data_IF_263941495164
#
_entry.id   IF_263941495164
#
_cell.length_a   1.000
_cell.length_b   1.000
_cell.length_c   1.000
_cell.angle_alpha   90.00
_cell.angle_beta   90.00
_cell.angle_gamma   90.00
#
_symmetry.space_group_name_H-M   'P 1'
#
loop_
_entity.id
_entity.type
_entity.pdbx_description
1 polymer ?
#
# COMPACT_ATOMS: atom_id res chain seq x y z
N UNK A 1 -33.78 -59.97 28.03
CA UNK A 1 -33.57 -60.57 26.19
C UNK A 1 -35.21 -59.98 26.09
N UNK A 2 -35.26 -58.81 24.91
CA UNK A 2 -34.61 -58.90 23.52
C UNK A 2 -33.87 -57.57 23.51
N UNK A 3 -32.64 -57.07 22.84
CA UNK A 3 -32.74 -55.87 21.62
C UNK A 3 -33.36 -55.43 21.01
N UNK A 4 -33.08 -53.97 20.97
CA UNK A 4 -33.79 -53.45 19.67
C UNK A 4 -33.45 -51.99 19.46
N UNK A 5 -32.14 -51.49 19.40
CA UNK A 5 -31.89 -50.57 18.10
C UNK A 5 -31.92 -49.16 19.43
N UNK A 6 -31.12 -48.71 20.20
CA UNK A 6 -30.23 -47.48 19.98
C UNK A 6 -30.86 -47.06 18.44
N UNK A 7 -31.68 -45.98 18.07
CA UNK A 7 -31.66 -44.63 16.77
C UNK A 7 -30.79 -43.57 17.78
N UNK A 8 -29.21 -43.41 17.51
CA UNK A 8 -28.50 -42.35 17.52
C UNK A 8 -29.04 -41.32 17.04
N UNK A 9 -29.59 -40.71 16.70
CA UNK A 9 -30.02 -39.52 15.62
C UNK A 9 -28.69 -38.25 15.85
N UNK A 10 -27.67 -38.78 14.73
CA UNK A 10 -26.78 -38.02 14.48
C UNK A 10 -27.15 -36.81 13.39
N UNK A 11 -27.39 -35.27 14.40
CA UNK A 11 -27.77 -34.04 13.61
C UNK A 11 -26.04 -34.42 12.77
N UNK A 12 -26.04 -34.56 11.65
CA UNK A 12 -24.57 -33.79 11.16
C UNK A 12 -25.25 -32.32 10.55
N UNK A 13 -24.53 -31.42 11.18
CA UNK A 13 -24.74 -30.14 10.73
C UNK A 13 -23.42 -30.05 9.61
N UNK A 14 -23.95 -30.64 8.78
CA UNK A 14 -22.95 -29.91 7.01
C UNK A 14 -22.91 -28.82 7.50
N UNK A 15 -21.99 -27.80 8.29
CA UNK A 15 -21.51 -26.83 8.03
C UNK A 15 -20.61 -27.02 6.76
N UNK A 16 -21.77 -26.42 5.94
CA UNK A 16 -21.10 -25.69 4.60
C UNK A 16 -20.59 -24.45 5.03
N UNK A 17 -18.84 -24.73 5.02
CA UNK A 17 -18.14 -23.78 4.87
C UNK A 17 -18.74 -22.83 3.69
N UNK A 18 -19.67 -22.30 3.59
CA UNK A 18 -19.87 -21.13 2.22
C UNK A 18 -18.03 -20.37 2.33
N UNK A 19 -17.14 -21.25 1.75
CA UNK A 19 -16.03 -20.21 2.02
C UNK A 19 -16.29 -19.07 1.01
N UNK A 20 -16.25 -17.62 2.07
CA UNK A 20 -16.69 -16.47 0.88
C UNK A 20 -15.13 -15.85 0.25
N UNK A 21 -15.38 -16.65 -1.14
CA UNK A 21 -14.10 -16.57 -1.83
C UNK A 21 -14.77 -15.28 -2.51
N UNK A 22 -13.34 -14.27 -3.07
CA UNK A 22 -13.48 -12.87 -3.49
C UNK A 22 -14.05 -13.32 -5.06
N UNK A 23 -15.11 -12.32 -5.27
CA UNK A 23 -15.66 -12.08 -6.68
C UNK A 23 -15.19 -13.01 -7.83
N UNK A 24 -15.99 -13.88 -7.57
CA UNK A 24 -15.65 -15.26 -8.76
C UNK A 24 -16.07 -14.44 -9.90
N UNK A 25 -15.84 -14.94 -11.22
CA UNK A 25 -16.68 -14.66 -12.44
C UNK A 25 -18.09 -15.67 -12.36
N UNK A 26 -18.80 -14.95 -13.40
CA UNK A 26 -19.57 -15.99 -12.91
C UNK A 26 -19.38 -17.27 -14.07
N UNK A 27 -20.10 -18.23 -13.27
CA UNK A 27 -19.95 -19.82 -13.27
C UNK A 27 -20.84 -19.75 -14.94
N UNK A 28 -20.39 -20.03 -15.95
CA UNK A 28 -21.43 -20.41 -16.62
C UNK A 28 -22.56 -20.32 -17.13
N UNK A 29 -23.06 -21.52 -15.78
CA UNK A 29 -24.76 -21.45 -15.60
C UNK A 29 -25.41 -19.49 -15.14
N UNK A 30 -24.77 -18.97 -14.49
CA UNK A 30 -25.39 -17.04 -14.15
C UNK A 30 -24.83 -16.81 -15.70
N UNK A 31 -23.82 -17.29 -16.58
CA UNK A 31 -23.92 -16.58 -17.59
C UNK A 31 -25.13 -16.62 -18.56
N UNK A 32 -25.59 -17.91 -19.10
CA UNK A 32 -26.41 -18.47 -19.37
C UNK A 32 -28.13 -17.30 -18.60
N UNK A 33 -27.72 -17.62 -17.62
CA UNK A 33 -29.26 -17.20 -16.66
C UNK A 33 -29.24 -15.74 -17.11
N UNK A 34 -28.14 -14.86 -16.62
CA UNK A 34 -27.88 -13.48 -17.10
C UNK A 34 -28.92 -13.34 -19.24
N UNK A 35 -27.92 -14.06 -19.58
CA UNK A 35 -28.51 -13.97 -21.19
C UNK A 35 -29.98 -14.22 -21.19
N UNK A 36 -30.61 -14.93 -20.91
CA UNK A 36 -31.68 -15.23 -20.54
C UNK A 36 -33.02 -14.19 -19.87
N UNK A 37 -32.45 -13.62 -18.88
CA UNK A 37 -33.43 -12.25 -18.09
C UNK A 37 -32.99 -10.91 -19.21
N UNK A 38 -31.99 -11.07 -19.95
CA UNK A 38 -31.29 -9.99 -20.86
C UNK A 38 -32.93 -10.19 -22.09
N UNK A 39 -32.49 -11.39 -22.14
CA UNK A 39 -33.89 -11.71 -23.64
C UNK A 39 -34.99 -11.70 -22.84
N UNK A 40 -35.44 -12.06 -22.25
CA UNK A 40 -36.80 -11.33 -21.40
C UNK A 40 -37.38 -10.10 -21.27
N UNK A 41 -36.17 -9.33 -21.01
CA UNK A 41 -36.55 -7.62 -21.32
C UNK A 41 -36.39 -7.42 -22.30
N UNK A 42 -36.21 -7.57 -23.57
CA UNK A 42 -36.11 -7.75 -24.66
C UNK A 42 -34.52 -7.13 -24.91
N UNK A 43 -33.74 -7.23 -24.68
CA UNK A 43 -32.60 -6.75 -24.57
C UNK A 43 -31.18 -8.23 -24.95
N UNK A 44 -29.87 -7.08 -25.08
CA UNK A 44 -28.88 -8.10 -24.97
C UNK A 44 -27.60 -7.44 -24.67
N UNK A 45 -26.64 -8.31 -24.46
CA UNK A 45 -24.98 -7.55 -23.69
C UNK A 45 -24.72 -6.44 -24.09
N UNK A 46 -25.01 -6.32 -25.21
CA UNK A 46 -24.38 -4.67 -26.03
C UNK A 46 -25.33 -4.08 -25.78
N UNK A 47 -26.74 -3.83 -25.11
CA UNK A 47 -27.55 -2.57 -24.48
C UNK A 47 -27.32 -2.36 -23.12
N UNK A 48 -26.25 -3.30 -22.95
CA UNK A 48 -25.34 -2.60 -21.32
C UNK A 48 -24.56 -1.68 -21.44
N UNK A 49 -23.64 -1.72 -22.90
CA UNK A 49 -22.29 -1.21 -23.46
C UNK A 49 -22.60 0.15 -23.12
N UNK A 50 -21.52 0.65 -22.45
CA UNK A 50 -21.57 2.45 -22.75
C UNK A 50 -20.17 2.67 -23.43
N UNK A 51 -20.81 3.83 -24.36
CA UNK A 51 -19.53 4.28 -25.12
C UNK A 51 -18.57 4.71 -25.20
N UNK A 52 -17.72 4.11 -25.03
CA UNK A 52 -16.28 4.81 -24.42
C UNK A 52 -15.79 6.06 -25.30
N UNK A 53 -16.55 6.26 -26.94
CA UNK A 53 -16.06 7.03 -27.76
C UNK A 53 -17.18 8.01 -27.66
N UNK A 54 -18.08 8.39 -26.54
CA UNK A 54 -19.17 9.65 -26.31
C UNK A 54 -18.48 10.81 -25.59
N UNK A 55 -16.88 10.47 -25.27
CA UNK A 55 -16.37 12.08 -25.05
C UNK A 55 -14.67 11.47 -25.61
N UNK A 56 -13.58 12.25 -26.31
CA UNK A 56 -12.46 12.82 -27.00
C UNK A 56 -11.72 12.03 -25.65
N UNK A 57 -11.06 10.95 -26.02
CA UNK A 57 -10.19 9.92 -25.26
C UNK A 57 -9.17 11.21 -24.93
N UNK A 58 -8.84 11.38 -23.12
CA UNK A 58 -8.40 11.73 -22.60
C UNK A 58 -6.75 11.41 -22.38
N UNK A 59 -5.51 11.84 -21.85
CA UNK A 59 -4.30 11.15 -21.48
C UNK A 59 -4.31 10.32 -20.79
N UNK A 60 -4.89 10.21 -19.56
CA UNK A 60 -5.28 9.65 -18.23
C UNK A 60 -6.21 8.06 -18.30
N UNK A 61 -7.38 8.16 -19.61
CA UNK A 61 -7.74 6.89 -19.91
C UNK A 61 -7.11 5.74 -19.74
N UNK A 62 -7.17 4.80 -19.54
CA UNK A 62 -6.27 4.07 -19.39
C UNK A 62 -6.90 2.66 -20.01
N UNK A 63 -6.74 1.55 -20.99
CA UNK A 63 -7.61 0.98 -21.60
C UNK A 63 -8.00 -0.25 -21.21
N UNK A 64 -7.75 -0.77 -19.52
CA UNK A 64 -8.86 -1.11 -18.62
C UNK A 64 -10.36 -0.74 -18.75
N UNK A 65 -10.23 0.70 -18.69
CA UNK A 65 -11.92 1.92 -18.67
C UNK A 65 -12.54 1.24 -19.94
N UNK A 66 -11.83 1.50 -21.09
CA UNK A 66 -12.67 1.29 -22.42
C UNK A 66 -12.72 -0.07 -22.56
N UNK A 67 -12.18 -0.87 -21.80
CA UNK A 67 -12.85 -2.32 -22.10
C UNK A 67 -13.56 -2.72 -20.76
N UNK A 68 -13.58 -1.94 -19.78
CA UNK A 68 -15.18 -2.16 -18.83
C UNK A 68 -16.10 -1.50 -19.28
N UNK A 69 -16.21 -0.01 -19.73
CA UNK A 69 -17.36 0.75 -20.65
C UNK A 69 -17.82 -0.47 -21.82
N UNK A 70 -16.81 -0.85 -23.14
CA UNK A 70 -17.65 -1.52 -23.67
C UNK A 70 -18.07 -2.99 -23.34
N UNK A 71 -17.21 -3.48 -21.87
CA UNK A 71 -17.88 -4.56 -21.85
C UNK A 71 -17.82 -5.07 -19.98
N UNK A 72 -19.05 -4.08 -19.40
CA UNK A 72 -19.13 -4.06 -18.08
C UNK A 72 -19.14 -5.22 -17.38
N UNK A 73 -19.40 -6.43 -17.75
CA UNK A 73 -19.33 -7.44 -16.78
C UNK A 73 -18.01 -8.25 -17.08
N UNK A 74 -17.14 -7.35 -18.03
CA UNK A 74 -15.71 -8.04 -18.03
C UNK A 74 -14.83 -7.48 -16.83
N UNK A 75 -15.39 -7.23 -15.61
CA UNK A 75 -14.81 -6.50 -14.50
C UNK A 75 -14.42 -7.71 -13.58
N UNK A 76 -15.49 -8.06 -13.42
CA UNK A 76 -15.34 -9.71 -12.67
C UNK A 76 -14.17 -10.97 -13.41
N UNK A 77 -13.69 -10.78 -14.89
CA UNK A 77 -12.75 -11.37 -14.97
C UNK A 77 -11.16 -10.42 -14.55
N UNK A 78 -11.22 -9.47 -14.73
CA UNK A 78 -10.21 -8.43 -14.12
C UNK A 78 -10.24 -8.96 -12.58
N UNK A 79 -10.79 -8.54 -11.94
CA UNK A 79 -11.24 -8.98 -10.28
C UNK A 79 -10.69 -10.37 -10.06
N UNK A 80 -11.10 -11.39 -10.53
CA UNK A 80 -10.74 -12.74 -10.62
C UNK A 80 -9.29 -13.19 -10.79
N UNK A 81 -9.19 -12.43 -12.16
CA UNK A 81 -7.37 -12.31 -12.49
C UNK A 81 -6.41 -11.79 -10.76
N UNK A 82 -6.87 -10.85 -10.45
CA UNK A 82 -6.27 -10.62 -9.29
C UNK A 82 -5.93 -11.18 -7.97
N UNK A 83 -7.31 -11.98 -7.80
CA UNK A 83 -7.79 -12.38 -7.18
C UNK A 83 -6.64 -14.19 -6.44
N UNK A 84 -6.91 -14.62 -7.96
CA UNK A 84 -5.88 -15.83 -8.74
C UNK A 84 -4.37 -15.77 -8.39
N UNK A 85 -3.86 -14.43 -8.57
CA UNK A 85 -2.41 -13.94 -8.14
C UNK A 85 -2.23 -13.98 -6.88
N UNK A 86 -3.14 -13.00 -5.98
CA UNK A 86 -3.19 -12.85 -4.72
C UNK A 86 -3.31 -13.92 -3.63
N UNK A 87 -4.25 -15.34 -3.81
CA UNK A 87 -4.40 -16.26 -2.92
C UNK A 87 -3.44 -17.51 -3.31
N UNK A 88 -3.12 -17.40 -4.36
CA UNK A 88 -1.40 -18.00 -4.85
C UNK A 88 -0.38 -17.25 -4.45
N UNK A 89 -0.63 -16.22 -3.79
CA UNK A 89 0.59 -14.87 -3.78
C UNK A 89 2.08 -15.96 -3.34
N UNK A 90 2.81 -16.21 -3.91
CA UNK A 90 4.03 -16.10 -3.60
C UNK A 90 5.34 -15.48 -3.21
N UNK A 91 6.26 -14.60 -2.92
CA UNK A 91 7.21 -13.93 -3.63
C UNK A 91 7.85 -14.09 -4.26
N UNK A 92 8.01 -15.22 -4.69
CA UNK A 92 8.99 -15.77 -6.06
C UNK A 92 8.00 -15.50 -7.14
N UNK A 93 6.48 -15.21 -6.99
CA UNK A 93 5.56 -14.82 -8.20
C UNK A 93 5.09 -13.55 -8.26
N UNK A 94 5.82 -12.39 -7.18
CA UNK A 94 5.47 -11.31 -7.39
C UNK A 94 5.76 -10.40 -8.48
N UNK A 95 7.03 -11.08 -9.47
CA UNK A 95 6.87 -10.42 -10.91
C UNK A 95 5.47 -10.81 -11.67
N UNK A 96 4.95 -11.58 -11.50
CA UNK A 96 3.47 -12.06 -11.96
C UNK A 96 2.36 -10.83 -12.17
N UNK A 97 2.50 -10.33 -10.62
CA UNK A 97 1.72 -9.45 -10.30
C UNK A 97 2.13 -7.94 -10.33
N UNK A 98 3.39 -7.69 -10.70
CA UNK A 98 3.51 -6.52 -10.66
C UNK A 98 3.71 -6.43 -12.41
N UNK A 99 3.66 -7.49 -13.50
CA UNK A 99 3.36 -7.42 -14.56
C UNK A 99 1.77 -7.01 -15.34
N UNK A 100 1.40 -7.82 -14.19
CA UNK A 100 -0.62 -7.31 -14.02
C UNK A 100 -0.52 -6.06 -14.17
N UNK A 101 -0.04 -5.08 -12.97
CA UNK A 101 -0.13 -3.55 -12.54
C UNK A 101 0.40 -2.74 -13.20
N UNK A 102 1.13 -2.90 -13.82
CA UNK A 102 2.08 -2.54 -15.31
C UNK A 102 1.58 -2.09 -16.25
N UNK A 103 0.81 -3.15 -16.66
CA UNK A 103 0.06 -3.76 -17.65
C UNK A 103 -1.55 -2.71 -17.49
N UNK A 104 -1.87 -2.79 -16.23
CA UNK A 104 -3.05 -2.03 -16.32
C UNK A 104 -3.01 -0.54 -16.32
N UNK A 105 -1.71 -0.05 -15.66
CA UNK A 105 -1.36 1.41 -15.79
C UNK A 105 -1.16 1.44 -16.99
N UNK A 106 -1.12 0.77 -18.14
CA UNK A 106 -0.50 0.94 -19.67
C UNK A 106 1.21 1.21 -19.59
N UNK A 107 1.94 0.78 -18.65
CA UNK A 107 2.89 0.84 -18.82
C UNK A 107 3.92 -0.41 -18.89
N UNK A 108 4.45 -0.27 -19.85
CA UNK A 108 5.97 -1.35 -20.74
C UNK A 108 6.49 -2.34 -19.01
N UNK A 109 5.83 -3.73 -19.44
CA UNK A 109 6.28 -4.70 -18.51
C UNK A 109 6.98 -4.48 -17.59
N UNK A 110 7.09 -4.84 -16.25
CA UNK A 110 8.15 -4.69 -14.76
C UNK A 110 9.49 -5.43 -15.27
N UNK A 111 10.22 -4.87 -14.84
CA UNK A 111 11.66 -5.36 -14.91
C UNK A 111 12.66 -4.88 -13.39
N UNK A 112 12.44 -6.44 -13.19
CA UNK A 112 13.44 -6.37 -11.95
C UNK A 112 14.86 -6.01 -11.57
N UNK A 113 15.22 -5.28 -10.93
CA UNK A 113 17.04 -4.57 -10.05
C UNK A 113 17.15 -5.09 -9.56
N UNK A 114 18.69 -6.20 -10.02
CA UNK A 114 19.23 -6.59 -9.15
C UNK A 114 19.89 -5.98 -8.21
N UNK A 115 20.55 -5.87 -6.98
CA UNK A 115 21.27 -5.33 -5.79
C UNK A 115 22.93 -5.74 -6.23
N UNK A 116 23.54 -4.94 -6.41
CA UNK A 116 25.51 -6.33 -6.29
C UNK A 116 25.73 -6.23 -5.18
N UNK A 117 25.76 -7.44 -5.09
CA UNK A 117 26.63 -7.71 -3.30
C UNK A 117 27.79 -7.09 -3.33
N UNK A 118 28.19 -6.36 -2.32
CA UNK A 118 29.25 -5.18 -2.52
C UNK A 118 29.83 -5.33 -0.34
N UNK A 119 31.08 -5.28 -0.07
CA UNK A 119 31.72 -5.82 1.19
C UNK A 119 31.77 -4.29 1.64
N UNK A 120 31.48 -3.31 0.90
CA UNK A 120 32.58 -1.78 1.19
C UNK A 120 31.10 -0.74 2.78
N UNK A 121 31.21 -1.61 3.49
CA UNK A 121 30.26 -0.82 4.64
C UNK A 121 31.24 0.33 4.82
N UNK A 122 32.12 0.50 4.91
CA UNK A 122 33.21 1.81 5.88
C UNK A 122 32.41 3.34 4.65
N UNK A 123 32.49 2.63 3.00
CA UNK A 123 32.03 3.57 2.41
C UNK A 123 30.47 4.30 2.74
N UNK A 124 29.88 3.57 3.32
CA UNK A 124 28.55 3.86 3.88
C UNK A 124 27.72 4.72 5.00
N UNK A 125 28.81 3.65 6.12
CA UNK A 125 28.11 4.17 7.49
C UNK A 125 29.68 4.92 7.70
N UNK A 126 29.10 6.15 8.38
CA UNK A 126 29.92 7.42 9.13
C UNK A 126 30.14 7.00 10.28
N UNK A 127 29.37 6.64 11.32
CA UNK A 127 29.13 5.89 12.54
C UNK A 127 28.11 5.48 13.22
N UNK A 128 28.76 4.38 14.29
CA UNK A 128 27.37 3.60 14.81
C UNK A 128 27.33 3.70 16.27
N UNK A 129 26.10 4.42 16.52
CA UNK A 129 26.28 4.34 18.06
C UNK A 129 25.03 3.42 18.51
N UNK A 130 25.00 2.96 19.98
CA UNK A 130 24.21 2.50 20.84
C UNK A 130 23.30 2.98 21.76
N UNK A 131 22.23 2.40 21.89
CA UNK A 131 21.21 3.29 22.47
C UNK A 131 21.46 3.96 23.76
N UNK A 132 22.58 3.78 24.23
CA UNK A 132 23.12 4.72 25.53
C UNK A 132 24.00 6.04 24.76
N UNK A 133 23.98 6.09 23.75
CA UNK A 133 24.70 7.18 23.19
C UNK A 133 26.33 6.81 22.69
N UNK A 134 26.70 5.56 23.29
CA UNK A 134 27.94 5.55 22.95
C UNK A 134 28.63 5.10 21.72
N UNK A 135 29.36 5.57 20.91
CA UNK A 135 30.11 5.21 19.55
C UNK A 135 30.64 4.01 19.63
N UNK A 136 30.32 3.28 18.91
CA UNK A 136 31.40 2.27 18.52
C UNK A 136 31.71 1.87 16.86
N UNK A 137 32.58 0.87 16.55
CA UNK A 137 32.88 0.44 15.03
C UNK A 137 31.91 -0.46 14.74
N UNK A 138 31.73 -0.45 13.51
CA UNK A 138 30.73 -1.46 12.73
C UNK A 138 31.11 -2.50 12.79
N UNK A 139 32.48 -3.05 13.13
CA UNK A 139 33.14 -4.32 13.57
C UNK A 139 32.91 -4.73 15.16
N UNK A 140 32.26 -4.15 15.83
CA UNK A 140 32.04 -4.36 17.13
C UNK A 140 30.44 -4.74 16.88
N UNK A 141 30.08 -4.74 16.19
CA UNK A 141 28.82 -5.43 15.92
C UNK A 141 28.98 -7.04 15.74
N UNK A 142 28.61 -8.19 16.02
CA UNK A 142 28.63 -9.62 16.00
C UNK A 142 28.62 -9.51 14.37
N UNK A 143 29.70 -10.87 13.64
CA UNK A 143 29.65 -10.72 12.62
C UNK A 143 28.62 -11.82 12.45
N UNK A 144 28.02 -12.57 12.96
CA UNK A 144 26.64 -13.30 12.52
C UNK A 144 25.65 -12.65 11.98
N UNK A 145 25.80 -11.36 13.00
CA UNK A 145 24.63 -10.26 12.23
C UNK A 145 25.14 -8.92 11.48
N UNK A 146 25.87 -8.59 11.54
CA UNK A 146 26.21 -7.64 10.80
C UNK A 146 26.76 -7.41 9.32
N UNK A 147 26.98 -9.22 9.41
CA UNK A 147 27.57 -9.65 7.80
C UNK A 147 25.86 -9.56 7.06
N UNK A 148 24.96 -10.91 7.27
CA UNK A 148 24.06 -10.99 6.67
C UNK A 148 22.93 -9.70 6.51
N UNK A 149 22.98 -8.56 7.68
CA UNK A 149 22.05 -7.85 7.84
C UNK A 149 22.19 -6.17 6.77
N UNK A 150 23.82 -6.75 6.88
CA UNK A 150 24.28 -5.63 5.71
C UNK A 150 24.31 -6.18 4.03
N UNK A 151 24.17 -7.14 4.20
CA UNK A 151 23.98 -7.56 2.41
C UNK A 151 22.69 -7.81 2.19
N UNK A 152 21.90 -8.18 3.03
CA UNK A 152 20.90 -8.41 2.45
C UNK A 152 19.50 -7.51 2.56
N UNK A 153 19.50 -6.84 3.28
CA UNK A 153 18.63 -5.59 3.52
C UNK A 153 19.76 -4.22 3.78
N UNK A 154 20.45 -3.81 4.13
CA UNK A 154 20.94 -2.40 4.12
C UNK A 154 21.20 -2.50 2.88
N UNK A 155 22.28 -3.06 1.88
CA UNK A 155 22.88 -2.45 0.82
C UNK A 155 21.95 -2.74 0.00
N UNK A 156 20.91 -3.33 0.02
CA UNK A 156 19.84 -3.09 -1.11
C UNK A 156 19.11 -1.98 -0.75
N UNK A 157 19.03 -1.44 -0.03
CA UNK A 157 17.75 -0.20 0.68
C UNK A 157 18.68 1.01 0.27
N UNK A 158 20.31 0.81 0.43
CA UNK A 158 20.90 2.38 -0.60
C UNK A 158 21.29 1.95 -1.85
N UNK A 159 21.73 0.82 -2.01
CA UNK A 159 21.42 1.10 -3.57
C UNK A 159 20.18 1.76 -4.44
N UNK A 160 19.19 0.84 -3.85
CA UNK A 160 17.43 1.43 -4.24
C UNK A 160 17.47 3.19 -4.12
N UNK A 161 18.07 3.39 -3.35
CA UNK A 161 17.87 4.91 -2.06
C UNK A 161 18.95 5.89 -3.82
N UNK A 162 20.01 5.05 -4.01
CA UNK A 162 21.20 6.28 -5.02
C UNK A 162 20.20 6.11 -6.13
N UNK A 163 19.72 4.99 -6.96
CA UNK A 163 18.79 4.77 -7.87
C UNK A 163 17.75 5.84 -7.83
N UNK A 164 16.95 6.02 -6.94
CA UNK A 164 15.95 6.72 -6.93
C UNK A 164 15.78 8.39 -6.91
N UNK A 165 16.64 8.64 -5.52
CA UNK A 165 16.96 10.40 -5.38
C UNK A 165 17.42 10.93 -6.84
N UNK A 166 17.83 10.30 -7.89
CA UNK A 166 18.23 11.07 -8.84
C UNK A 166 16.85 11.46 -9.98
N UNK A 167 15.73 10.43 -9.28
CA UNK A 167 14.34 10.67 -10.40
C UNK A 167 13.66 11.24 -9.52
N UNK A 168 14.00 11.20 -8.36
CA UNK A 168 12.84 12.17 -7.59
C UNK A 168 13.10 13.64 -7.75
N UNK A 169 15.04 13.50 -7.78
CA UNK A 169 14.83 15.04 -7.93
C UNK A 169 14.48 15.49 -9.49
N UNK A 170 14.27 15.01 -10.21
CA UNK A 170 13.34 15.48 -11.58
C UNK A 170 12.15 15.79 -10.96
N UNK A 171 11.15 15.09 -10.51
CA UNK A 171 10.11 14.72 -10.06
C UNK A 171 9.79 15.93 -9.35
N UNK A 172 10.83 16.31 -8.81
CA UNK A 172 10.50 17.52 -7.62
C UNK A 172 10.41 18.99 -8.63
N UNK A 173 10.74 18.99 -9.24
CA UNK A 173 11.05 20.27 -10.63
C UNK A 173 9.68 20.25 -10.84
N UNK A 174 8.53 19.67 -11.05
CA UNK A 174 7.12 20.01 -11.45
C UNK A 174 6.61 20.60 -10.07
N UNK A 175 6.88 22.19 -9.83
CA UNK A 175 6.59 22.51 -8.47
C UNK A 175 5.07 22.84 -8.31
N UNK A 176 4.27 22.90 -9.55
CA UNK A 176 2.43 22.59 -9.46
C UNK A 176 2.29 21.72 -8.63
N UNK A 177 3.04 20.20 -9.22
CA UNK A 177 2.39 18.92 -9.28
C UNK A 177 2.79 18.68 -7.86
N UNK A 178 3.67 19.11 -7.56
CA UNK A 178 4.26 18.87 -5.56
C UNK A 178 3.34 19.58 -5.07
N UNK A 179 2.74 21.06 -5.22
CA UNK A 179 2.24 21.76 -4.23
C UNK A 179 0.74 21.50 -4.18
N UNK A 180 0.00 20.88 -5.05
CA UNK A 180 -0.99 20.32 -4.96
C UNK A 180 -1.52 19.03 -5.10
N UNK A 181 -0.39 17.95 -5.13
CA UNK A 181 -0.78 16.76 -5.21
C UNK A 181 -1.67 16.11 -4.22
N UNK A 182 -1.43 16.51 -3.30
CA UNK A 182 -2.41 16.08 -1.93
C UNK A 182 -3.67 16.81 -1.61
N UNK A 183 -3.56 18.01 -1.97
CA UNK A 183 -5.16 19.22 -1.63
C UNK A 183 -6.15 18.57 -2.86
N UNK A 184 -5.87 18.12 -3.96
CA UNK A 184 -6.95 17.72 -5.30
C UNK A 184 -7.52 16.62 -4.54
N UNK A 185 -7.19 15.74 -3.53
CA UNK A 185 -7.38 14.35 -3.53
C UNK A 185 -7.76 14.21 -1.86
N UNK A 186 -7.49 15.49 -1.24
CA UNK A 186 -8.33 15.56 -0.23
C UNK A 186 -10.25 16.38 -0.46
N UNK A 187 -10.88 15.68 1.05
CA UNK A 187 -12.20 15.98 0.59
C UNK A 187 -12.32 17.07 1.26
N UNK A 188 -13.46 17.62 0.52
CA UNK A 188 -13.85 19.52 0.69
C UNK A 188 -14.48 19.34 1.68
N UNK A 189 -13.88 20.26 3.07
CA UNK A 189 -14.56 20.77 3.78
C UNK A 189 -15.40 22.51 3.38
N UNK A 190 -16.52 22.30 2.82
CA UNK A 190 -16.40 23.59 2.56
C UNK A 190 -16.97 24.87 3.66
N UNK A 191 -16.62 25.58 3.71
CA UNK A 191 -17.03 26.94 4.99
C UNK A 191 -18.08 27.02 4.37
N UNK A 192 -19.34 27.16 5.17
CA UNK A 192 -20.69 27.34 5.27
C UNK A 192 -21.20 28.90 5.22
N UNK A 193 -19.89 29.60 5.45
CA UNK A 193 -20.04 31.36 5.51
C UNK A 193 -19.28 31.87 4.24
N UNK A 194 -19.34 30.84 3.53
CA UNK A 194 -18.55 31.40 1.77
C UNK A 194 -19.94 32.05 1.32
N UNK A 195 -19.49 33.54 0.37
CA UNK A 195 -20.56 34.11 -0.34
C UNK A 195 -20.83 33.26 -1.80
N UNK A 196 -21.88 33.69 -2.59
CA UNK A 196 -21.91 33.05 -4.13
C UNK A 196 -21.05 33.34 -4.86
N UNK A 197 -20.60 34.40 -4.59
CA UNK A 197 -19.16 34.90 -5.51
C UNK A 197 -17.81 34.86 -5.30
N UNK A 198 -18.19 34.28 -4.32
CA UNK A 198 -16.74 33.71 -3.12
C UNK A 198 -16.25 32.37 -3.58
N UNK A 199 -17.57 31.56 -3.60
CA UNK A 199 -17.58 30.48 -4.50
C UNK A 199 -16.99 29.92 -5.82
N UNK A 200 -18.03 30.55 -6.57
CA UNK A 200 -17.99 30.75 -7.88
C UNK A 200 -16.40 31.31 -8.35
N UNK A 201 -15.70 31.95 -7.44
CA UNK A 201 -14.30 32.49 -8.20
C UNK A 201 -13.30 31.63 -7.42
N UNK A 202 -13.95 30.89 -6.54
CA UNK A 202 -12.96 29.24 -5.97
C UNK A 202 -13.09 28.57 -6.91
N UNK A 203 -14.37 28.41 -7.29
CA UNK A 203 -14.65 26.99 -8.20
C UNK A 203 -13.86 27.32 -9.83
N UNK A 204 -14.12 28.42 -10.38
CA UNK A 204 -12.95 28.83 -11.57
C UNK A 204 -11.49 29.13 -11.33
N UNK A 205 -11.09 29.19 -9.69
CA UNK A 205 -9.76 29.31 -9.24
C UNK A 205 -9.17 27.57 -9.51
N UNK A 206 -10.11 26.95 -8.91
CA UNK A 206 -10.00 25.49 -8.73
C UNK A 206 -9.65 24.62 -10.29
N UNK A 207 -10.70 24.67 -10.94
CA UNK A 207 -10.58 23.90 -12.63
C UNK A 207 -9.69 24.81 -13.29
N UNK A 208 -8.89 26.33 -13.34
CA UNK A 208 -8.07 26.49 -13.48
C UNK A 208 -6.49 25.59 -13.00
N UNK A 209 -6.75 25.64 -11.83
CA UNK A 209 -5.19 25.04 -10.86
C UNK A 209 -5.17 23.40 -11.55
N UNK A 210 -6.34 22.57 -11.37
CA UNK A 210 -6.95 21.29 -11.69
C UNK A 210 -6.35 21.49 -13.62
N UNK A 211 -7.11 21.66 -14.36
CA UNK A 211 -6.49 21.77 -15.66
C UNK A 211 -4.65 21.99 -15.83
N UNK A 212 -4.20 23.00 -15.04
CA UNK A 212 -2.84 22.83 -14.91
C UNK A 212 -1.51 21.99 -14.37
N UNK A 213 -2.07 21.63 -13.10
CA UNK A 213 -1.83 19.76 -12.71
C UNK A 213 -1.97 18.58 -13.77
N UNK A 214 -3.11 18.49 -14.26
CA UNK A 214 -3.13 17.16 -14.95
C UNK A 214 -1.79 17.57 -16.42
N UNK A 215 -1.95 18.98 -16.78
CA UNK A 215 -1.34 18.93 -17.88
C UNK A 215 0.33 18.92 -17.80
N UNK A 216 0.63 19.14 -16.42
CA UNK A 216 2.46 18.81 -16.09
C UNK A 216 2.58 17.59 -15.51
N UNK A 217 1.43 16.86 -14.77
CA UNK A 217 1.23 15.72 -14.84
C UNK A 217 1.57 14.60 -16.29
N UNK A 218 1.40 14.95 -17.24
CA UNK A 218 1.44 14.43 -18.77
C UNK A 218 2.26 14.23 -19.24
N UNK A 219 3.49 14.84 -18.69
CA UNK A 219 5.42 14.91 -18.71
C UNK A 219 5.98 13.98 -17.90
N UNK A 220 4.79 14.01 -17.19
CA UNK A 220 6.04 12.69 -15.49
C UNK A 220 5.83 11.27 -16.11
N UNK A 221 7.01 10.33 -16.51
CA UNK A 221 7.29 9.05 -16.05
C UNK A 221 7.68 8.35 -15.10
N UNK A 222 7.32 7.68 -14.75
CA UNK A 222 6.95 7.16 -13.37
C UNK A 222 7.64 5.35 -12.89
N UNK A 223 7.98 5.06 -14.69
CA UNK A 223 8.32 3.52 -14.45
C UNK A 223 9.39 3.15 -13.85
N UNK A 224 10.65 4.18 -14.14
CA UNK A 224 11.87 3.37 -12.93
C UNK A 224 11.41 3.86 -11.87
N UNK A 225 10.77 4.58 -11.36
CA UNK A 225 10.24 4.65 -9.83
C UNK A 225 9.90 3.81 -9.65
N UNK A 226 8.56 3.51 -10.24
CA UNK A 226 8.12 1.70 -9.56
C UNK A 226 8.82 0.48 -9.72
N UNK A 227 9.67 0.80 -10.47
CA UNK A 227 10.76 -0.68 -11.15
C UNK A 227 11.81 -0.86 -9.63
N UNK A 228 12.23 0.58 -9.43
CA UNK A 228 12.80 0.35 -8.16
C UNK A 228 11.84 0.42 -6.74
N UNK A 229 10.97 1.03 -6.48
CA UNK A 229 10.07 0.26 -5.49
C UNK A 229 9.93 -1.42 -5.33
N UNK A 230 9.47 -1.63 -6.39
CA UNK A 230 8.74 -2.56 -6.37
C UNK A 230 10.17 -3.62 -6.40
N UNK A 231 11.21 -3.51 -6.74
CA UNK A 231 12.25 -4.47 -6.66
C UNK A 231 12.24 -4.18 -5.37
N UNK A 232 12.70 -3.36 -4.61
CA UNK A 232 13.30 -3.41 -3.21
C UNK A 232 12.06 -4.06 -2.20
N UNK A 233 10.66 -3.98 -2.57
CA UNK A 233 9.94 -4.52 -1.96
C UNK A 233 10.22 -6.27 -1.99
N UNK A 234 10.91 -6.98 -3.50
CA UNK A 234 11.02 -8.35 -3.38
C UNK A 234 12.18 -8.68 -3.14
N UNK A 235 13.53 -8.05 -2.83
CA UNK A 235 14.61 -8.23 -2.16
C UNK A 235 14.27 -8.17 -0.67
N UNK A 236 13.56 -6.80 0.15
CA UNK A 236 13.60 -6.96 1.84
C UNK A 236 12.26 -8.29 1.85
N UNK A 237 11.55 -8.19 1.61
CA UNK A 237 10.71 -9.31 1.83
C UNK A 237 10.99 -10.75 1.79
N UNK A 238 11.77 -11.05 0.77
CA UNK A 238 12.58 -12.33 0.73
C UNK A 238 13.73 -12.52 1.69
N UNK A 239 14.37 -11.20 1.87
CA UNK A 239 15.34 -11.56 3.10
C UNK A 239 15.27 -11.71 4.15
N UNK A 240 13.83 -10.33 4.55
CA UNK A 240 12.95 -10.89 5.66
C UNK A 240 12.59 -12.23 6.09
N UNK A 241 12.00 -12.59 5.30
CA UNK A 241 11.70 -13.88 5.45
C UNK A 241 13.04 -15.00 5.83
N UNK A 242 13.77 -15.21 5.37
CA UNK A 242 15.10 -15.58 5.41
C UNK A 242 15.54 -15.39 7.22
N UNK A 243 15.41 -14.02 7.43
CA UNK A 243 15.90 -13.48 9.17
C UNK A 243 14.63 -14.21 9.98
N UNK A 244 13.76 -14.20 9.42
CA UNK A 244 12.70 -14.54 10.51
C UNK A 244 12.82 -15.91 11.18
N UNK A 245 13.02 -16.65 9.96
CA UNK A 245 13.49 -18.50 9.83
C UNK A 245 14.68 -18.88 10.73
N UNK A 246 15.92 -17.61 10.88
CA UNK A 246 17.27 -17.72 11.84
C UNK A 246 17.00 -16.85 13.22
N UNK A 247 15.73 -16.71 13.12
CA UNK A 247 15.76 -15.73 14.56
C UNK A 247 16.87 -15.81 15.66
N UNK A 248 17.40 -17.27 15.92
CA UNK A 248 17.51 -17.57 17.39
C UNK A 248 18.97 -17.72 16.61
N UNK A 249 19.55 -17.04 15.65
CA UNK A 249 20.88 -16.38 15.34
C UNK A 249 21.10 -14.66 15.76
N UNK A 250 19.98 -14.08 16.02
CA UNK A 250 20.00 -12.50 16.47
C UNK A 250 19.16 -12.75 17.99
N UNK A 251 19.00 -14.19 18.71
CA UNK A 251 18.61 -13.95 20.30
C UNK A 251 19.23 -13.31 21.41
N UNK A 252 20.51 -12.61 21.12
CA UNK A 252 21.54 -12.55 22.11
C UNK A 252 21.52 -10.51 21.75
N UNK A 253 20.67 -9.93 20.31
CA UNK A 253 20.86 -8.91 19.95
C UNK A 253 20.08 -8.14 21.06
N UNK A 254 20.31 -7.44 21.81
CA UNK A 254 19.58 -6.80 22.70
C UNK A 254 19.34 -5.25 22.85
N UNK A 255 20.45 -4.55 21.52
CA UNK A 255 20.84 -3.49 21.90
C UNK A 255 20.43 -2.91 20.60
N UNK A 256 19.60 -1.49 20.88
CA UNK A 256 19.81 -1.01 19.45
C UNK A 256 21.23 -0.58 18.80
N UNK A 257 21.41 -0.77 17.45
CA UNK A 257 22.04 0.20 16.99
C UNK A 257 21.22 0.91 15.82
N UNK A 258 22.29 2.42 16.08
CA UNK A 258 21.86 3.43 15.35
C UNK A 258 23.40 4.05 14.61
N UNK A 259 23.13 3.66 12.76
CA UNK A 259 23.87 3.67 12.21
C UNK A 259 23.67 5.17 10.90
N UNK A 260 24.44 5.96 11.30
CA UNK A 260 24.48 7.20 10.81
C UNK A 260 25.11 7.47 9.57
N UNK A 261 24.41 7.59 8.01
CA UNK A 261 25.23 7.11 6.72
C UNK A 261 25.36 8.56 5.97
N UNK A 262 25.67 8.52 5.03
CA UNK A 262 25.72 9.50 3.83
C UNK A 262 24.17 10.19 3.29
N UNK A 263 23.26 8.47 3.84
CA UNK A 263 21.66 8.79 2.96
C UNK A 263 20.91 8.55 3.70
N UNK A 264 20.73 8.15 5.52
CA UNK A 264 19.72 8.20 6.20
C UNK A 264 20.22 7.72 7.53
N UNK A 265 19.67 7.96 8.54
CA UNK A 265 20.07 7.09 9.65
C UNK A 265 19.19 5.70 9.41
N UNK A 266 19.96 4.85 9.84
CA UNK A 266 19.35 3.40 9.73
C UNK A 266 19.46 2.91 11.15
N UNK A 267 18.50 2.29 11.83
CA UNK A 267 17.91 1.90 13.05
C UNK A 267 17.84 0.25 12.80
N UNK A 268 18.96 -0.68 13.69
CA UNK A 268 18.76 -2.08 14.01
C UNK A 268 18.56 -2.12 15.25
N UNK A 269 17.00 -2.82 15.15
CA UNK A 269 16.44 -3.18 16.53
C UNK A 269 17.14 -4.07 17.28
N UNK A 270 16.68 -4.66 18.65
CA UNK A 270 16.66 -5.34 19.85
C UNK A 270 15.90 -7.04 19.48
N UNK A 271 15.60 -7.29 20.31
CA UNK A 271 15.10 -8.67 20.35
C UNK A 271 14.21 -7.50 21.63
N UNK A 272 14.06 -6.46 22.19
CA UNK A 272 13.80 -5.76 23.76
C UNK A 272 12.61 -5.16 23.59
N UNK A 273 11.73 -4.51 24.03
CA UNK A 273 10.81 -3.35 23.48
C UNK A 273 11.90 -2.17 23.20
N UNK A 274 12.02 -1.54 22.19
CA UNK A 274 11.81 -0.07 21.66
C UNK A 274 11.09 0.83 21.46
N UNK A 275 11.58 2.01 21.14
CA UNK A 275 10.77 2.98 20.95
C UNK A 275 11.26 3.70 19.89
N UNK A 276 10.87 3.96 18.51
CA UNK A 276 11.70 4.45 17.85
C UNK A 276 10.60 6.04 16.88
N UNK A 277 11.49 7.51 18.12
CA UNK A 277 11.39 8.70 17.54
C UNK A 277 11.81 9.35 16.21
N UNK A 278 12.79 8.94 15.74
CA UNK A 278 13.51 9.98 15.23
C UNK A 278 13.27 9.20 13.87
N UNK A 279 13.69 9.91 12.26
CA UNK A 279 13.52 9.94 11.12
C UNK A 279 14.72 8.74 10.76
N UNK A 280 13.93 7.91 10.17
CA UNK A 280 15.12 6.21 9.47
C UNK A 280 14.85 6.58 8.04
N UNK A 281 15.62 6.40 7.38
CA UNK A 281 15.96 5.75 6.09
C UNK A 281 15.79 4.34 6.27
N UNK A 282 15.61 3.60 7.55
CA UNK A 282 15.66 2.14 7.59
C UNK A 282 15.48 2.04 8.74
N UNK A 283 14.35 0.67 9.45
CA UNK A 283 14.39 0.47 10.56
C UNK A 283 13.75 -1.17 9.97
N UNK A 284 15.20 -1.69 10.92
CA UNK A 284 14.69 -3.23 11.14
C UNK A 284 15.16 -3.44 12.16
N UNK A 285 13.74 -3.47 13.03
CA UNK A 285 13.98 -4.40 14.10
C UNK A 285 13.53 -6.18 13.95
N UNK A 286 14.45 -6.47 14.97
CA UNK A 286 14.74 -8.11 15.36
C UNK A 286 13.70 -8.76 16.42
N UNK A 287 12.77 -7.60 17.21
CA UNK A 287 11.58 -8.04 17.81
C UNK A 287 11.27 -7.57 19.33
N UNK A 288 9.96 -7.70 20.00
CA UNK A 288 9.64 -7.13 21.08
C UNK A 288 8.32 -6.15 20.48
N UNK A 289 7.77 -5.46 21.62
CA UNK A 289 6.57 -5.02 21.59
C UNK A 289 7.11 -3.27 21.43
N UNK A 290 7.31 -3.49 20.43
CA UNK A 290 7.62 -1.89 19.59
C UNK A 290 6.68 -0.64 19.45
N UNK A 291 7.40 0.44 19.46
CA UNK A 291 6.50 1.80 19.35
C UNK A 291 7.43 2.69 18.37
N UNK A 292 6.61 2.95 17.39
CA UNK A 292 6.80 4.01 16.17
C UNK A 292 6.34 4.80 16.07
N UNK A 293 6.81 5.87 16.27
CA UNK A 293 6.48 7.47 16.39
C UNK A 293 7.04 8.17 15.04
N UNK A 294 5.60 8.62 13.60
CA UNK A 294 5.98 9.33 12.94
C UNK A 294 4.86 10.79 12.53
N UNK A 295 6.15 11.96 12.72
CA UNK A 295 5.16 13.21 12.46
C UNK A 295 5.97 13.90 11.80
N UNK A 296 5.82 14.15 10.47
CA UNK A 296 6.10 14.92 9.40
C UNK A 296 5.65 15.26 8.53
N UNK A 297 6.00 16.65 7.73
CA UNK A 297 5.68 17.49 7.23
C UNK A 297 5.37 17.30 5.76
N UNK A 298 4.73 17.23 5.00
CA UNK A 298 4.58 17.13 3.14
C UNK A 298 6.13 17.15 2.94
N UNK A 299 6.99 18.86 3.15
CA UNK A 299 7.78 19.21 2.32
C UNK A 299 8.80 18.41 3.33
N UNK A 300 9.23 17.35 4.08
CA UNK A 300 10.10 16.93 4.84
C UNK A 300 10.53 15.56 4.24
N UNK A 301 8.61 14.90 4.22
CA UNK A 301 8.63 13.25 3.38
C UNK A 301 9.01 13.48 2.02
N UNK A 302 8.98 14.28 1.01
CA UNK A 302 9.33 14.69 -0.17
C UNK A 302 10.80 14.71 -0.58
N UNK A 303 11.39 14.81 1.11
CA UNK A 303 13.42 15.10 0.65
C UNK A 303 13.56 13.67 0.94
N UNK A 304 13.09 12.63 1.19
CA UNK A 304 12.81 11.39 1.65
C UNK A 304 12.57 10.20 0.55
N UNK A 305 13.35 10.26 -0.65
CA UNK A 305 13.04 9.00 -1.76
C UNK A 305 12.86 7.69 -1.43
N UNK A 306 13.12 7.56 0.05
CA UNK A 306 12.78 5.54 -0.06
C UNK A 306 12.90 5.95 2.26
N UNK A 307 11.65 5.33 2.71
CA UNK A 307 12.00 5.39 3.79
C UNK A 307 11.00 3.16 4.05
N UNK A 308 11.78 2.40 4.68
CA UNK A 308 11.95 1.26 5.14
C UNK A 308 11.39 1.22 6.07
N UNK A 309 10.73 0.40 6.84
CA UNK A 309 10.52 -0.16 8.22
C UNK A 309 10.28 -2.66 8.04
N UNK A 310 11.36 -2.78 8.91
CA UNK A 310 10.73 -4.31 8.87
C UNK A 310 10.67 -4.54 10.45
N UNK A 311 9.41 -5.10 10.61
CA UNK A 311 9.39 -5.66 12.15
C UNK A 311 9.83 -7.10 11.61
N UNK A 312 10.37 -8.32 13.06
CA UNK A 312 9.95 -9.75 12.71
C UNK A 312 9.24 -10.42 13.29
N UNK A 313 8.78 -9.56 14.48
CA UNK A 313 7.77 -9.90 15.85
C UNK A 313 7.54 -9.00 17.07
N UNK A 314 6.62 -9.32 17.55
CA UNK A 314 6.08 -9.05 18.50
C UNK A 314 4.30 -7.77 18.46
N UNK A 315 3.97 -7.43 19.59
CA UNK A 315 2.79 -6.76 19.38
C UNK A 315 3.04 -5.09 19.34
N UNK A 316 2.92 -4.56 18.40
CA UNK A 316 3.51 -3.35 17.93
C UNK A 316 2.39 -2.25 17.72
N UNK A 317 2.79 -0.61 18.07
CA UNK A 317 1.87 0.53 17.84
C UNK A 317 2.49 1.30 17.07
N UNK A 318 2.38 0.95 15.88
CA UNK A 318 2.60 2.90 14.79
C UNK A 318 1.96 3.54 15.17
N UNK A 319 2.60 4.73 15.93
CA UNK A 319 1.92 6.24 15.69
C UNK A 319 2.09 7.29 14.98
N UNK A 320 1.47 7.46 13.87
CA UNK A 320 1.65 8.54 12.75
C UNK A 320 0.85 8.92 12.34
N UNK A 321 1.23 10.25 11.97
CA UNK A 321 0.47 11.78 11.38
C UNK A 321 0.26 11.14 9.84
N UNK A 322 0.16 12.44 9.15
CA UNK A 322 -0.45 12.34 7.50
C UNK A 322 1.10 11.93 7.23
N UNK A 323 1.34 11.25 6.09
CA UNK A 323 2.36 10.97 5.37
C UNK A 323 3.26 9.80 5.98
N UNK A 324 2.66 9.27 6.85
CA UNK A 324 3.41 8.47 7.78
C UNK A 324 3.49 6.86 7.52
N UNK A 325 4.38 5.69 7.89
CA UNK A 325 3.88 4.55 7.34
C UNK A 325 3.58 4.12 5.89
N UNK A 326 4.55 2.86 5.33
CA UNK A 326 4.44 2.50 4.22
C UNK A 326 3.43 3.95 3.14
N UNK A 327 4.07 4.97 3.47
CA UNK A 327 3.76 6.17 2.81
C UNK A 327 4.71 6.24 1.45
N UNK A 328 4.17 6.13 -0.02
CA UNK A 328 4.96 6.75 -0.96
C UNK A 328 4.91 8.33 -1.64
N UNK A 329 5.43 9.04 -1.28
CA UNK A 329 4.86 10.16 -1.80
C UNK A 329 6.32 10.97 -2.55
N UNK A 330 5.98 11.06 -3.78
CA UNK A 330 7.38 10.98 -4.86
C UNK A 330 8.45 10.29 -4.62
N UNK A 331 8.48 9.19 -4.07
CA UNK A 331 9.17 8.21 -3.14
C UNK A 331 8.43 6.74 -3.16
N UNK A 332 9.13 6.11 -2.48
CA UNK A 332 8.42 5.23 -1.56
C UNK A 332 8.47 4.64 -0.50
N UNK A 333 7.73 3.94 0.19
CA UNK A 333 7.10 3.64 1.69
C UNK A 333 7.31 2.12 1.63
N UNK A 334 7.88 1.67 2.45
CA UNK A 334 7.86 -0.22 2.49
C UNK A 334 7.43 -0.17 3.99
N UNK A 335 6.58 -0.84 4.57
CA UNK A 335 6.88 -1.93 5.77
C UNK A 335 6.53 -3.33 5.65
N UNK A 336 7.21 -4.05 6.31
CA UNK A 336 6.86 -5.16 5.99
C UNK A 336 6.89 -5.54 8.17
N UNK A 337 5.72 -6.14 8.16
CA UNK A 337 5.23 -6.77 10.31
C UNK A 337 5.72 -8.18 9.30
N UNK A 338 6.29 -9.23 10.60
CA UNK A 338 5.70 -10.46 10.37
C UNK A 338 5.33 -11.36 11.46
N UNK A 339 4.83 -10.53 12.12
CA UNK A 339 4.32 -11.44 13.23
C UNK A 339 3.88 -10.89 14.67
N UNK A 340 2.90 -10.47 15.16
CA UNK A 340 2.47 -9.63 15.95
C UNK A 340 0.50 -9.51 16.10
N UNK A 341 -0.04 -8.66 17.12
CA UNK A 341 -1.46 -8.25 17.57
C UNK A 341 -1.31 -6.89 17.23
N UNK A 342 -0.98 -6.39 16.42
CA UNK A 342 -0.35 -5.02 15.84
C UNK A 342 -1.23 -3.67 15.68
N UNK A 343 -0.99 -2.40 16.06
CA UNK A 343 -1.89 -1.36 16.28
C UNK A 343 -1.05 -0.13 14.92
N UNK A 344 -2.21 -0.12 14.01
CA UNK A 344 -1.64 0.82 12.50
C UNK A 344 -2.06 1.89 12.81
N UNK A 345 -1.96 3.30 13.55
CA UNK A 345 -2.92 4.36 13.27
C UNK A 345 -1.93 5.97 12.57
N UNK A 346 -2.35 6.18 11.78
CA UNK A 346 -1.84 7.17 11.39
C UNK A 346 -2.78 7.97 10.36
N UNK A 347 -2.24 9.09 9.88
CA UNK A 347 -3.07 9.98 9.17
C UNK A 347 -3.07 9.97 8.06
N UNK A 348 -3.45 10.73 6.60
CA UNK A 348 -3.73 11.03 5.42
C UNK A 348 -2.52 10.90 4.59
N UNK A 349 -2.60 10.11 3.50
CA UNK A 349 -1.59 9.74 2.85
C UNK A 349 -0.79 8.52 3.79
N UNK A 350 -1.46 7.70 3.96
CA UNK A 350 -0.64 7.01 5.00
C UNK A 350 -0.90 5.12 4.78
N UNK A 351 -0.69 4.66 5.81
CA UNK A 351 -0.40 3.14 5.42
C UNK A 351 -0.62 2.28 4.07
N UNK A 352 0.70 2.26 3.52
CA UNK A 352 0.50 1.93 1.90
C UNK A 352 0.15 2.85 0.59
N UNK A 353 -0.62 4.08 1.27
CA UNK A 353 -0.93 5.06 -0.18
C UNK A 353 0.38 4.85 -0.95
N UNK A 354 0.15 5.40 -1.96
CA UNK A 354 1.28 5.82 -3.41
C UNK A 354 0.72 6.88 -3.70
N UNK A 355 1.44 8.43 -4.25
CA UNK A 355 0.48 9.36 -4.19
C UNK A 355 2.60 9.98 -5.48
N UNK A 356 2.08 9.87 -7.14
CA UNK A 356 3.41 9.72 -7.66
C UNK A 356 4.69 8.97 -6.89
N UNK A 357 4.11 7.81 -6.57
CA UNK A 357 5.03 6.68 -5.61
C UNK A 357 4.73 5.70 -5.69
N UNK A 358 5.32 4.75 -4.49
CA UNK A 358 4.76 3.15 -4.55
C UNK A 358 4.74 3.37 -2.90
N UNK A 359 3.88 3.15 -2.20
CA UNK A 359 3.55 2.91 -0.16
C UNK A 359 2.84 1.19 -0.58
N UNK A 360 3.83 0.51 0.15
CA UNK A 360 3.28 -1.14 0.67
C UNK A 360 3.75 -1.29 1.78
N UNK A 361 2.42 -1.75 2.20
CA UNK A 361 2.20 -2.15 4.19
C UNK A 361 2.17 -3.71 3.51
N UNK A 362 2.93 -4.34 4.27
CA UNK A 362 2.60 -5.86 4.12
C UNK A 362 2.76 -6.20 5.93
N UNK A 363 1.99 -6.83 5.93
CA UNK A 363 1.50 -8.12 7.03
C UNK A 363 1.22 -8.99 7.32
N UNK A 364 1.81 -9.98 7.82
CA UNK A 364 2.14 -11.27 7.18
C UNK A 364 1.28 -12.05 8.22
N UNK A 365 0.99 -11.70 9.54
CA UNK A 365 0.21 -12.64 10.77
C UNK A 365 0.18 -11.41 11.92
N UNK A 366 -1.76 -11.74 12.50
CA UNK A 366 -1.81 -11.24 13.73
C UNK A 366 -3.33 -11.05 13.93
N UNK A 367 -3.82 -9.95 14.63
CA UNK A 367 -5.48 -9.69 14.65
C UNK A 367 -5.19 -8.36 14.96
N UNK A 368 -5.20 -7.54 13.89
CA UNK A 368 -4.77 -6.39 13.40
C UNK A 368 -5.89 -5.05 13.30
N UNK A 369 -5.62 -3.51 13.77
CA UNK A 369 -6.19 -2.63 14.11
C UNK A 369 -5.47 -1.66 12.94
N UNK A 370 -6.31 -1.25 12.46
CA UNK A 370 -6.06 -0.39 11.08
C UNK A 370 -6.70 0.75 11.38
N UNK A 371 -5.98 1.97 10.87
CA UNK A 371 -6.99 2.98 11.28
C UNK A 371 -6.19 4.25 10.46
N UNK A 372 -6.79 4.73 9.64
CA UNK A 372 -6.08 6.22 8.94
C UNK A 372 -7.42 6.92 8.58
N UNK A 373 -6.90 8.12 7.55
CA UNK A 373 -7.90 9.28 7.22
C UNK A 373 -7.58 9.15 5.67
N UNK A 374 -7.79 9.76 5.19
CA UNK A 374 -8.17 10.14 3.98
C UNK A 374 -6.69 9.84 3.29
N UNK A 375 -7.04 9.62 2.17
CA UNK A 375 -6.47 8.69 1.22
C UNK A 375 -5.33 7.46 1.91
N UNK A 376 -5.42 6.23 2.28
CA UNK A 376 -4.67 5.57 3.21
C UNK A 376 -5.45 3.95 3.07
N UNK A 377 -4.63 2.95 3.51
CA UNK A 377 -4.58 1.52 3.20
C UNK A 377 -4.75 1.40 1.64
N UNK A 378 -3.44 1.27 1.28
CA UNK A 378 -3.50 0.85 -0.15
C UNK A 378 -4.00 1.75 -1.55
N UNK A 379 -4.32 3.03 -1.21
CA UNK A 379 -4.64 4.19 -1.97
C UNK A 379 -3.83 4.29 -2.80
N UNK A 380 -4.24 4.41 -4.10
CA UNK A 380 -3.01 4.61 -4.81
C UNK A 380 -3.89 5.73 -6.51
N UNK A 381 -2.87 7.27 -6.76
CA UNK A 381 -3.21 8.29 -7.31
C UNK A 381 -1.58 8.56 -7.83
N UNK A 382 -1.75 8.58 -9.60
CA UNK A 382 -0.48 8.35 -9.89
C UNK A 382 0.57 7.76 -9.39
N UNK A 383 0.06 6.41 -8.98
CA UNK A 383 1.18 6.01 -7.58
C UNK A 383 0.40 4.36 -7.76
N UNK A 384 1.37 3.95 -6.82
CA UNK A 384 0.85 2.45 -6.21
C UNK A 384 0.75 1.85 -5.09
N UNK A 385 -0.42 2.13 -4.12
CA UNK A 385 -0.89 2.03 -3.05
C UNK A 385 -1.07 0.35 -3.10
N UNK A 386 -0.37 0.02 -1.71
CA UNK A 386 -0.65 -1.89 -1.37
C UNK A 386 -1.17 -1.82 0.44
N UNK A 387 -2.04 -2.80 0.21
CA UNK A 387 -1.43 -3.26 2.01
C UNK A 387 -1.96 -4.58 1.47
N UNK A 388 -0.88 -5.69 2.30
CA UNK A 388 -1.10 -7.03 2.10
C UNK A 388 -1.41 -7.62 3.60
N UNK A 389 -2.10 -8.43 4.07
CA UNK A 389 -2.51 -9.11 5.28
C UNK A 389 -2.76 -10.36 4.83
N UNK A 390 -1.91 -11.40 5.80
CA UNK A 390 -1.97 -12.50 5.23
C UNK A 390 -2.89 -13.61 6.26
N UNK A 391 -3.09 -12.88 7.39
CA UNK A 391 -3.65 -13.71 7.85
C UNK A 391 -4.46 -13.14 9.17
N UNK A 392 -5.41 -12.68 9.58
CA UNK A 392 -5.82 -12.29 10.94
C UNK A 392 -7.63 -12.15 11.49
N UNK A 393 -7.81 -11.75 12.54
CA UNK A 393 -9.27 -10.98 12.57
C UNK A 393 -9.03 -9.86 12.49
N UNK A 394 -9.46 -9.01 11.76
CA UNK A 394 -8.64 -7.81 11.81
C UNK A 394 -9.93 -6.60 11.02
N UNK A 395 -9.23 -5.13 12.11
CA UNK A 395 -10.16 -4.36 11.88
C UNK A 395 -9.99 -2.96 11.19
N UNK A 396 -10.32 -2.58 10.42
CA UNK A 396 -10.13 -1.73 9.19
C UNK A 396 -11.37 -0.33 9.73
N UNK A 397 -10.76 0.54 10.08
CA UNK A 397 -11.34 1.91 10.40
C UNK A 397 -10.56 3.36 9.49
N UNK A 398 -11.32 3.59 8.88
CA UNK A 398 -11.06 4.69 7.55
C UNK A 398 -12.12 5.82 7.52
N UNK A 399 -11.93 6.81 7.16
CA UNK A 399 -12.74 7.80 6.65
C UNK A 399 -13.31 8.36 5.61
N UNK A 400 -12.22 8.65 4.07
CA UNK A 400 -12.28 8.30 2.55
C UNK A 400 -11.27 7.96 2.02
N UNK A 401 -11.66 8.16 0.90
CA UNK A 401 -10.36 7.50 -0.13
C UNK A 401 -9.49 6.77 -0.02
N UNK A 402 -9.72 5.81 0.55
CA UNK A 402 -8.97 4.61 1.29
C UNK A 402 -9.50 3.14 1.05
N UNK A 403 -8.95 2.38 1.53
CA UNK A 403 -9.44 0.49 1.41
C UNK A 403 -9.12 0.11 -0.20
N UNK A 404 -8.42 0.37 -0.67
CA UNK A 404 -7.77 0.02 -1.97
C UNK A 404 -8.29 0.59 -2.93
N UNK A 405 -8.94 2.41 -2.54
CA UNK A 405 -9.02 3.67 -3.37
C UNK A 405 -7.85 3.48 -4.76
N UNK A 406 -8.86 3.63 -5.82
CA UNK A 406 -8.09 4.03 -6.89
C UNK A 406 -8.25 5.05 -7.45
N UNK A 407 -7.31 6.01 -7.78
CA UNK A 407 -7.58 7.71 -8.37
C UNK A 407 -6.56 7.48 -10.14
N UNK A 408 -6.79 8.79 -10.48
CA UNK A 408 -6.09 8.76 -12.22
C UNK A 408 -4.82 8.29 -11.77
N UNK A 409 -4.86 7.04 -12.67
CA UNK A 409 -3.02 6.89 -13.37
C UNK A 409 -2.90 5.83 -12.29
N UNK A 410 -3.46 5.67 -11.44
CA UNK A 410 -3.15 5.02 -9.43
C UNK A 410 -3.77 3.62 -9.77
N UNK A 411 -2.88 2.66 -8.77
CA UNK A 411 -3.73 1.72 -8.37
C UNK A 411 -4.04 1.33 -7.06
N UNK A 412 -4.84 1.28 -6.16
CA UNK A 412 -5.11 0.64 -5.04
C UNK A 412 -5.56 -0.46 -5.05
N UNK A 413 -4.67 -1.21 -3.69
CA UNK A 413 -4.50 -2.65 -3.50
C UNK A 413 -5.09 -3.14 -2.33
N UNK A 414 -6.15 -4.07 -1.56
CA UNK A 414 -6.04 -4.44 -0.25
C UNK A 414 -6.20 -6.03 -0.80
N UNK A 415 -5.03 -6.24 0.06
CA UNK A 415 -5.64 -8.39 -0.20
C UNK A 415 -5.58 -8.15 1.10
N UNK A 416 -6.15 -9.13 1.53
CA UNK A 416 -6.50 -10.27 3.12
C UNK A 416 -6.80 -10.99 2.73
N UNK A 417 -6.32 -12.27 2.94
CA UNK A 417 -6.17 -13.75 2.93
C UNK A 417 -6.72 -14.60 3.33
N UNK A 418 -6.94 -14.23 4.72
CA UNK A 418 -7.78 -14.97 5.79
C UNK A 418 -7.73 -14.38 7.11
N UNK A 419 -9.28 -14.33 7.20
CA UNK A 419 -9.32 -13.75 8.56
C UNK A 419 -11.34 -14.12 9.03
N UNK A 420 -12.04 -13.28 9.92
CA UNK A 420 -13.12 -12.80 9.75
C UNK A 420 -13.00 -11.30 10.18
N UNK A 421 -12.71 -10.51 9.14
CA UNK A 421 -12.40 -9.01 9.05
C UNK A 421 -13.22 -7.94 9.22
N UNK A 422 -13.36 -6.88 9.67
CA UNK A 422 -14.15 -6.15 10.03
C UNK A 422 -14.01 -4.75 8.98
N UNK A 423 -14.44 -4.14 8.11
CA UNK A 423 -13.84 -2.85 7.48
C UNK A 423 -15.40 -1.90 7.33
N UNK A 424 -14.75 -0.68 8.45
CA UNK A 424 -15.37 0.16 8.88
C UNK A 424 -14.96 1.28 8.02
N UNK A 425 -15.97 2.11 7.47
CA UNK A 425 -16.00 3.33 7.24
C UNK A 425 -17.07 4.39 7.82
N UNK A 426 -16.09 5.47 8.51
CA UNK A 426 -16.88 6.74 9.02
C UNK A 426 -16.20 7.71 8.54
N UNK A 427 -17.18 8.36 7.57
CA UNK A 427 -16.72 9.60 6.62
C UNK A 427 -17.23 10.79 7.25
N UNK A 428 -16.15 12.01 8.03
CA UNK A 428 -17.23 12.87 8.28
C UNK A 428 -17.70 13.87 7.12
N UNK A 429 -17.23 13.70 5.80
CA UNK A 429 -17.69 14.67 4.71
C UNK A 429 -18.65 14.39 4.08
N UNK A 430 -19.93 15.55 4.75
CA UNK A 430 -20.97 15.45 3.67
C UNK A 430 -20.65 16.04 1.90
N UNK A 431 -21.76 15.21 1.42
CA UNK A 431 -21.75 15.26 -0.06
C UNK A 431 -22.75 16.64 -0.29
N UNK A 432 -22.82 17.49 0.07
CA UNK A 432 -23.39 19.16 0.35
C UNK A 432 -24.00 19.30 -1.40
N UNK A 433 -23.14 19.30 -2.38
CA UNK A 433 -24.09 19.37 -3.71
C UNK A 433 -25.06 18.52 -4.04
N UNK A 434 -24.86 17.22 -3.29
CA UNK A 434 -26.31 16.29 -4.00
C UNK A 434 -27.03 16.23 -2.73
N UNK A 435 -26.37 15.95 -1.48
CA UNK A 435 -27.76 15.89 -0.15
C UNK A 435 -27.02 16.36 1.19
N UNK A 436 -27.81 17.37 1.54
CA UNK A 436 -27.12 18.07 2.72
C UNK A 436 -27.01 17.09 4.24
N UNK A 437 -27.58 15.75 4.41
CA UNK A 437 -27.81 14.77 5.09
C UNK A 437 -27.17 13.21 4.63
N UNK A 438 -26.45 13.15 3.58
CA UNK A 438 -25.26 12.06 3.27
C UNK A 438 -23.92 12.39 3.44
N UNK A 439 -23.36 11.31 3.55
CA UNK A 439 -21.86 11.34 3.53
C UNK A 439 -21.14 10.64 2.12
N UNK A 440 -19.80 11.10 2.14
CA UNK A 440 -19.05 10.85 1.02
C UNK A 440 -18.09 9.54 1.57
N UNK A 441 -17.89 8.82 1.06
CA UNK A 441 -16.48 7.98 1.35
C UNK A 441 -15.54 7.58 0.02
N UNK A 442 -15.74 6.73 -0.46
CA UNK A 442 -15.51 6.37 -1.62
C UNK A 442 -13.94 5.44 -1.05
N UNK A 443 -14.19 4.49 -0.43
CA UNK A 443 -13.58 3.03 0.27
C UNK A 443 -14.09 1.97 -0.97
N UNK A 444 -13.02 0.55 -0.34
CA UNK A 444 -13.73 -0.66 -0.15
C UNK A 444 -14.03 -0.78 -1.91
N UNK A 445 -12.76 -0.45 -2.41
CA UNK A 445 -12.07 -0.75 -4.11
C UNK A 445 -12.79 0.32 -4.77
N UNK A 446 -13.52 1.73 -4.59
CA UNK A 446 -13.58 2.32 -5.16
C UNK A 446 -12.66 2.77 -5.89
N UNK A 447 -13.33 3.29 -7.27
CA UNK A 447 -11.75 4.19 -7.88
C UNK A 447 -12.94 4.77 -8.68
N UNK A 448 -12.35 6.45 -9.40
CA UNK A 448 -12.72 7.14 -10.08
C UNK A 448 -11.54 7.98 -11.41
#
# INVERSE_FOLDING_TARGET
MSSQNLMLMLVVFTINTISMYSQQSFPAHVDNLLDDALSKMGMNRRDCFMRSDAVKKDTYRLPVVDNVFTKPLSIFNVTQNYSQILSAYKIDDAAILFDRVFRDLNINKFRQIEYPDTNQVEYIVKSVKTKDGKNISWQDIPEKISIPLFKLIINPVIESYKNTASIQKKLLKYTNVVEHCDSLLMMSEEDSKSNPFEIYFNEVRADSVSKQFFDDCSFIDLKQLYENALSLYIALENSSLGLNNNKETFADCKQIYILETFYGKIAIGGVDNDTYTDDYLLILDLGGNDVYHSSMLKSEVIQKPVRCIIDLSGNDTYLGGDYSFASGVFGYGILIDFNGDDLYKAGSFSLGAGLFGVGILHDSQGADIYSGKVFSEGAGAFGIGVLIDNSGNDSYNFQANGQAFGYVKGIGLLADDNGNDVYTTSSPFVDILRYDSHFVSFTQGASL
#
